data_IF_682560381217
#
_entry.id   IF_682560381217
#
_cell.length_a   1.000
_cell.length_b   1.000
_cell.length_c   1.000
_cell.angle_alpha   90.00
_cell.angle_beta   90.00
_cell.angle_gamma   90.00
#
_symmetry.space_group_name_H-M   'P 1'
#
loop_
_entity.id
_entity.type
_entity.pdbx_description
1 polymer ?
#
# COMPACT_ATOMS: atom_id res chain seq x y z
N UNK A 1 -6.93 1.44 -2.75
CA UNK A 1 -8.04 1.78 -2.15
C UNK A 1 -9.00 3.05 -2.39
N UNK A 2 -9.58 2.77 -2.84
CA UNK A 2 -10.93 3.78 -3.11
C UNK A 2 -11.70 4.31 -2.11
N UNK A 3 -12.49 5.31 -1.48
CA UNK A 3 -13.13 6.21 -0.45
C UNK A 3 -14.06 4.83 0.05
N UNK A 4 -14.64 4.32 -0.99
CA UNK A 4 -16.07 3.39 -0.24
C UNK A 4 -15.11 2.45 0.35
N UNK A 5 -14.60 1.74 -0.16
CA UNK A 5 -13.74 0.97 0.91
C UNK A 5 -13.15 1.06 2.00
N UNK A 6 -12.27 2.41 2.56
CA UNK A 6 -11.89 2.72 3.32
C UNK A 6 -12.55 3.38 4.71
N UNK A 7 -13.84 3.94 3.88
CA UNK A 7 -14.97 3.67 4.85
C UNK A 7 -15.35 2.99 5.49
N UNK A 8 -15.86 1.79 4.43
CA UNK A 8 -16.41 0.52 4.94
C UNK A 8 -15.13 -0.57 5.68
N UNK A 9 -14.01 -0.23 5.99
CA UNK A 9 -12.68 -1.18 6.75
C UNK A 9 -12.88 0.10 8.05
N UNK A 10 -13.11 1.67 7.58
CA UNK A 10 -12.48 2.45 9.23
C UNK A 10 -13.46 2.61 9.81
N UNK A 11 -15.02 3.20 9.21
CA UNK A 11 -16.18 3.18 9.65
C UNK A 11 -16.33 4.71 9.42
N UNK A 12 -15.67 5.42 8.70
CA UNK A 12 -14.98 6.71 8.89
C UNK A 12 -14.51 7.27 7.33
N UNK A 13 -15.18 8.63 7.31
CA UNK A 13 -14.34 9.26 5.59
C UNK A 13 -13.26 10.32 6.13
N UNK A 14 -12.63 10.30 5.14
CA UNK A 14 -11.37 10.92 5.23
C UNK A 14 -11.08 11.92 4.53
N UNK A 15 -10.27 13.51 4.40
CA UNK A 15 -9.48 13.85 3.86
C UNK A 15 -8.70 13.14 2.89
N UNK A 16 -8.47 13.81 1.73
CA UNK A 16 -7.64 13.19 0.54
C UNK A 16 -7.30 14.38 -0.02
N UNK A 17 -5.56 14.06 -0.42
CA UNK A 17 -4.78 15.18 -1.18
C UNK A 17 -4.03 14.48 -2.26
N UNK A 18 -4.59 15.05 -3.67
CA UNK A 18 -3.78 14.12 -4.26
C UNK A 18 -1.69 13.88 -4.30
N UNK A 19 -1.46 12.49 -4.43
CA UNK A 19 0.29 12.32 -3.83
C UNK A 19 0.91 11.58 -4.52
N UNK A 20 2.21 12.14 -4.89
CA UNK A 20 3.53 11.00 -5.82
C UNK A 20 3.90 10.87 -4.67
N UNK A 21 4.34 8.76 -4.76
CA UNK A 21 4.94 8.52 -3.83
C UNK A 21 6.15 7.99 -4.96
N UNK A 22 7.59 8.98 -4.77
CA UNK A 22 8.93 8.37 -5.37
C UNK A 22 9.58 7.42 -5.00
N UNK A 23 10.27 6.63 -5.55
CA UNK A 23 10.87 5.76 -5.60
C UNK A 23 10.57 4.18 -5.94
N UNK A 24 8.89 4.03 -6.05
CA UNK A 24 8.23 3.01 -5.84
C UNK A 24 7.46 2.85 -7.16
N UNK A 25 7.29 1.35 -7.46
CA UNK A 25 6.35 0.74 -8.94
C UNK A 25 5.14 0.16 -7.87
N UNK A 26 3.96 0.11 -8.68
CA UNK A 26 3.00 -0.42 -8.44
C UNK A 26 3.06 -1.42 -9.54
N UNK A 27 2.87 -2.97 -8.74
CA UNK A 27 2.73 -4.46 -9.03
C UNK A 27 0.97 -4.56 -9.24
N UNK A 28 1.11 -4.87 -10.24
CA UNK A 28 -0.61 -5.24 -10.21
C UNK A 28 -1.07 -6.64 -10.71
N UNK A 29 -0.83 -8.01 -9.57
CA UNK A 29 -0.71 -9.62 -10.30
C UNK A 29 -2.51 -9.44 -10.69
N UNK A 30 -2.23 -10.17 -11.97
CA UNK A 30 -3.52 -10.95 -12.20
C UNK A 30 -4.71 -11.72 -11.24
N UNK A 31 -3.83 -11.97 -10.04
CA UNK A 31 -4.55 -12.34 -9.06
C UNK A 31 -4.15 -11.77 -7.95
N UNK A 32 -4.59 -11.36 -7.05
CA UNK A 32 -4.63 -10.68 -5.52
C UNK A 32 -4.90 -9.23 -5.96
N UNK A 33 -4.21 -8.61 -4.85
CA UNK A 33 -4.50 -7.11 -4.45
C UNK A 33 -2.99 -6.26 -5.05
N UNK A 34 -2.92 -4.90 -5.74
CA UNK A 34 -2.08 -4.41 -6.41
C UNK A 34 -1.13 -3.74 -5.04
N UNK A 35 -0.36 -4.02 -5.18
CA UNK A 35 1.28 -3.30 -4.11
C UNK A 35 2.10 -2.18 -4.49
N UNK A 36 2.67 -1.60 -4.04
CA UNK A 36 4.19 -1.06 -4.59
C UNK A 36 5.29 -1.79 -3.74
N UNK A 37 6.68 -1.80 -4.38
CA UNK A 37 7.74 -1.72 -4.02
C UNK A 37 8.71 -0.62 -4.59
N UNK A 38 9.64 -1.17 -3.95
CA UNK A 38 10.97 -0.06 -4.12
C UNK A 38 11.40 -0.18 -5.74
N UNK A 39 11.72 0.83 -6.62
CA UNK A 39 11.97 0.75 -7.55
C UNK A 39 12.53 2.37 -8.06
N UNK A 40 14.07 2.50 -8.14
CA UNK A 40 14.69 3.81 -8.69
C UNK A 40 14.11 4.62 -9.69
N UNK A 41 13.58 5.52 -9.62
CA UNK A 41 13.59 6.35 -11.13
C UNK A 41 12.03 6.36 -11.05
N UNK A 42 11.29 4.87 -10.48
CA UNK A 42 9.97 4.77 -10.48
C UNK A 42 8.85 6.23 -9.48
N UNK A 43 7.98 5.84 -10.30
CA UNK A 43 6.69 6.91 -8.75
C UNK A 43 5.27 5.90 -8.99
N UNK A 44 4.87 6.46 -7.94
CA UNK A 44 3.39 6.10 -7.85
C UNK A 44 2.61 6.99 -7.22
N UNK A 45 1.63 7.21 -8.49
CA UNK A 45 0.08 8.30 -8.31
C UNK A 45 -0.98 8.18 -7.24
N UNK A 46 -1.17 8.72 -6.42
CA UNK A 46 -1.99 8.13 -5.18
C UNK A 46 -2.75 9.36 -4.71
N UNK A 47 -3.03 8.77 -3.13
CA UNK A 47 -3.88 10.30 -2.19
C UNK A 47 -3.12 9.65 -1.14
N UNK A 48 -3.16 10.63 -0.59
CA UNK A 48 -2.27 10.93 1.04
C UNK A 48 -3.70 10.99 1.60
N UNK A 49 -4.24 9.89 3.05
CA UNK A 49 -5.30 10.04 3.41
C UNK A 49 -4.83 10.83 5.04
N UNK A 50 -5.69 11.74 5.60
CA UNK A 50 -4.88 12.76 6.21
C UNK A 50 -5.86 12.43 7.66
N UNK A 51 -5.20 12.93 8.72
CA UNK A 51 -5.99 12.86 9.91
C UNK A 51 -6.35 11.29 10.33
N UNK A 52 -5.75 10.51 10.25
CA UNK A 52 -6.25 9.28 10.50
C UNK A 52 -5.65 8.59 11.71
N UNK A 53 -7.19 8.40 12.31
CA UNK A 53 -7.34 8.21 13.98
C UNK A 53 -6.32 6.94 14.33
N UNK A 54 -6.17 6.58 15.40
CA UNK A 54 -5.39 5.41 15.83
C UNK A 54 -6.18 3.94 15.81
N UNK A 55 -7.71 4.14 16.27
CA UNK A 55 -8.08 3.28 16.04
C UNK A 55 -8.82 2.70 14.67
N UNK A 56 -8.78 3.68 13.40
CA UNK A 56 -9.03 3.39 11.81
C UNK A 56 -7.55 2.65 11.70
N UNK A 57 -6.41 3.27 11.86
CA UNK A 57 -4.95 2.98 11.77
C UNK A 57 -4.87 1.54 11.92
N UNK A 58 -5.73 1.08 13.44
CA UNK A 58 -5.33 -0.41 13.35
C UNK A 58 -6.49 -1.41 12.85
N UNK A 59 -7.70 -0.95 12.24
CA UNK A 59 -8.32 -1.48 11.52
C UNK A 59 -7.49 -1.23 10.29
N UNK A 60 -7.36 -0.33 9.40
CA UNK A 60 -6.72 -0.85 8.38
C UNK A 60 -5.42 -2.04 8.39
N UNK A 61 -4.51 -1.93 9.76
CA UNK A 61 -3.74 -2.81 9.64
C UNK A 61 -4.09 -4.38 9.52
N UNK A 62 -5.23 -4.51 10.17
CA UNK A 62 -6.12 -5.70 10.32
C UNK A 62 -6.74 -6.12 8.83
N UNK A 63 -7.20 -5.07 7.82
CA UNK A 63 -7.68 -5.27 6.55
C UNK A 63 -6.15 -5.57 5.85
N UNK A 64 -5.15 -5.06 5.83
CA UNK A 64 -4.10 -4.96 5.01
C UNK A 64 -3.09 -6.22 5.72
N UNK A 65 -3.41 -6.59 6.19
CA UNK A 65 -2.56 -8.20 7.27
C UNK A 65 -1.81 -7.78 7.21
N UNK A 66 -1.26 -6.40 8.04
CA UNK A 66 0.05 -6.30 8.31
C UNK A 66 0.94 -7.07 8.96
N UNK A 67 2.24 -7.12 8.75
CA UNK A 67 3.23 -8.69 9.30
C UNK A 67 3.39 -9.50 8.41
N UNK A 68 1.99 -9.65 7.52
CA UNK A 68 2.26 -11.20 6.63
C UNK A 68 1.98 -10.86 5.52
N UNK A 69 1.17 -10.00 4.82
CA UNK A 69 0.94 -9.91 3.47
C UNK A 69 1.47 -8.31 3.33
N UNK A 70 1.47 -7.47 4.10
CA UNK A 70 1.79 -5.70 3.85
C UNK A 70 2.92 -5.90 4.88
N UNK A 71 3.84 -4.79 4.76
CA UNK A 71 4.50 -4.07 6.16
C UNK A 71 4.00 -2.44 6.14
N UNK A 72 3.58 -2.08 6.94
CA UNK A 72 3.46 -0.57 7.21
C UNK A 72 5.05 -0.06 7.50
N UNK A 73 5.05 1.02 6.41
CA UNK A 73 6.48 1.80 6.58
C UNK A 73 6.30 3.18 6.72
N UNK A 74 7.22 3.87 7.26
CA UNK A 74 7.32 5.22 7.35
C UNK A 74 7.83 5.48 5.64
N UNK A 75 7.29 6.38 4.86
CA UNK A 75 7.58 7.30 3.57
C UNK A 75 7.39 8.64 3.25
N UNK A 76 7.96 8.99 2.46
CA UNK A 76 7.75 10.72 2.05
C UNK A 76 7.23 10.37 0.55
N UNK A 77 5.60 11.13 0.64
CA UNK A 77 5.29 11.47 -0.36
C UNK A 77 5.03 13.23 -0.92
N UNK A 78 5.19 13.13 -2.29
CA UNK A 78 4.98 14.59 -2.88
C UNK A 78 3.79 15.52 -3.16
N UNK A 79 3.57 16.34 -2.20
CA UNK A 79 1.79 16.89 -2.50
C UNK A 79 1.74 18.66 -2.95
N UNK A 80 1.17 18.38 -4.04
CA UNK A 80 1.15 19.75 -4.32
C UNK A 80 2.86 20.27 -4.66
N UNK A 81 3.80 19.78 -4.60
CA UNK A 81 5.35 20.58 -4.93
C UNK A 81 6.31 19.91 -3.36
N UNK A 82 5.35 19.53 -1.90
CA UNK A 82 6.13 19.76 -0.85
C UNK A 82 6.18 18.41 -0.71
N UNK A 83 7.35 17.65 0.42
CA UNK A 83 7.32 16.83 0.65
C UNK A 83 6.71 16.27 2.16
N UNK A 84 5.50 15.03 2.36
CA UNK A 84 5.04 14.68 3.17
C UNK A 84 5.46 13.40 4.03
N UNK A 85 5.62 13.38 4.98
CA UNK A 85 6.28 12.81 5.93
C UNK A 85 4.68 11.36 6.57
N UNK A 86 4.82 10.32 5.98
CA UNK A 86 3.86 9.39 5.67
C UNK A 86 3.84 7.90 5.97
N UNK A 87 2.60 7.13 6.35
CA UNK A 87 3.13 5.49 6.52
C UNK A 87 2.47 4.95 5.10
N UNK A 88 2.62 3.70 4.24
CA UNK A 88 1.92 3.06 3.32
C UNK A 88 2.46 1.70 3.43
N UNK A 89 1.42 0.81 3.01
CA UNK A 89 1.68 -0.45 2.95
C UNK A 89 2.18 -0.84 1.84
N UNK A 90 3.61 -1.36 1.82
CA UNK A 90 4.49 -1.81 0.78
C UNK A 90 4.52 -3.18 1.06
N UNK A 91 4.53 -4.16 -0.40
CA UNK A 91 4.33 -5.57 -0.24
C UNK A 91 5.42 -6.67 -0.20
N UNK A 92 5.11 -7.07 0.73
CA UNK A 92 6.88 -8.13 0.45
C UNK A 92 7.25 -8.77 -0.31
N UNK A 93 7.75 -8.06 -1.17
CA UNK A 93 7.97 -8.82 -2.24
C UNK A 93 8.90 -10.39 -1.87
N UNK A 94 9.62 -10.63 -1.10
CA UNK A 94 10.20 -11.85 -1.11
C UNK A 94 9.20 -12.95 -1.19
N UNK A 95 7.85 -12.69 0.07
CA UNK A 95 6.85 -13.61 0.43
C UNK A 95 5.95 -13.27 -0.81
N UNK A 96 6.02 -12.39 -1.90
CA UNK A 96 5.11 -12.46 -2.92
C UNK A 96 6.16 -13.41 -3.98
N UNK A 97 7.23 -13.33 -4.17
CA UNK A 97 8.21 -14.30 -5.17
C UNK A 97 8.05 -15.67 -4.81
N UNK A 98 8.29 -16.33 -2.98
CA UNK A 98 8.11 -17.29 -2.46
C UNK A 98 6.64 -17.74 -3.17
N UNK A 99 5.71 -17.54 -2.79
CA UNK A 99 4.44 -17.98 -3.33
C UNK A 99 4.35 -18.26 -5.01
N UNK A 100 4.81 -17.15 -5.74
CA UNK A 100 4.86 -17.83 -7.22
C UNK A 100 6.10 -18.74 -7.67
N UNK A 101 7.23 -19.33 -6.95
CA UNK A 101 7.82 -20.22 -6.91
C UNK A 101 7.07 -21.14 -7.04
N UNK A 102 6.20 -21.71 -6.04
CA UNK A 102 5.34 -23.14 -5.38
C UNK A 102 4.26 -23.26 -6.60
N UNK A 103 4.18 -22.24 -7.21
CA UNK A 103 2.78 -22.57 -8.19
C UNK A 103 3.02 -23.15 -9.50
N UNK A 104 4.37 -23.25 -9.95
CA UNK A 104 4.84 -23.30 -11.20
C UNK A 104 5.43 -25.11 -11.11
N UNK A 105 5.59 -25.98 -9.96
CA UNK A 105 6.54 -26.81 -9.72
C UNK A 105 5.03 -27.96 -9.90
N UNK A 106 3.99 -27.77 -9.80
CA UNK A 106 3.01 -28.73 -9.45
C UNK A 106 2.13 -28.68 -11.32
N UNK A 107 3.12 -29.47 -11.94
CA UNK A 107 2.77 -30.12 -13.33
C UNK A 107 3.96 -30.76 -13.65
N UNK A 108 4.23 -32.21 -13.20
CA UNK A 108 5.36 -33.24 -13.28
C UNK A 108 4.69 -34.48 -13.28
#
# INVERSE_FOLDING_TARGET
MDDARLESVTGQRFARRAARLEGFERVAPARGYPYVVPRAGAHVDGHLIENVDAASLRRLDTYEDEGRLYLRRPVEVVVGGERVACETYVGDADQHQRRFRTMTDVTG
#
